data_IF_467969846420
#
_entry.id   IF_467969846420
#
_cell.length_a   1.000
_cell.length_b   1.000
_cell.length_c   1.000
_cell.angle_alpha   90.00
_cell.angle_beta   90.00
_cell.angle_gamma   90.00
#
_symmetry.space_group_name_H-M   'P 1'
#
loop_
_entity.id
_entity.type
_entity.pdbx_description
1 polymer ?
#
# COMPACT_ATOMS: atom_id res chain seq x y z
N UNK A 1 -53.56 9.65 2.85
CA UNK A 1 -53.04 10.81 1.44
C UNK A 1 -51.85 11.27 1.77
N UNK A 2 -50.86 10.66 1.38
CA UNK A 2 -49.74 11.25 0.82
C UNK A 2 -48.76 12.57 1.54
N UNK A 3 -48.22 12.76 2.77
CA UNK A 3 -46.48 13.31 3.05
C UNK A 3 -45.47 12.60 2.87
N UNK A 4 -45.47 11.81 2.48
CA UNK A 4 -44.17 10.54 3.02
C UNK A 4 -43.36 10.99 1.56
N UNK A 5 -43.48 11.39 0.25
CA UNK A 5 -42.35 11.68 -0.59
C UNK A 5 -41.47 12.18 -0.96
N UNK A 6 -41.31 13.55 -0.22
CA UNK A 6 -40.66 14.95 -0.41
C UNK A 6 -39.06 15.03 0.52
N UNK A 7 -38.76 13.82 1.19
CA UNK A 7 -37.47 14.19 1.77
C UNK A 7 -36.23 12.98 1.35
N UNK A 8 -36.58 11.97 0.12
CA UNK A 8 -35.43 11.01 -0.50
C UNK A 8 -35.25 11.90 -1.65
N UNK A 9 -35.38 12.55 -2.53
CA UNK A 9 -34.90 13.43 -3.13
C UNK A 9 -34.25 14.55 -3.02
N UNK A 10 -34.52 14.98 -2.18
CA UNK A 10 -33.55 16.20 -1.59
C UNK A 10 -32.17 16.10 -0.50
N UNK A 11 -31.99 14.82 -0.56
CA UNK A 11 -30.74 13.89 -0.08
C UNK A 11 -29.67 13.74 -0.95
N UNK A 12 -30.36 13.38 -2.13
CA UNK A 12 -29.51 13.10 -2.88
C UNK A 12 -29.41 14.01 -3.91
N UNK A 13 -29.67 15.52 -4.21
CA UNK A 13 -29.48 16.51 -4.28
C UNK A 13 -28.40 17.34 -3.81
N UNK A 14 -27.93 17.10 -2.78
CA UNK A 14 -26.66 17.49 -1.68
C UNK A 14 -25.08 16.87 -1.95
N UNK A 15 -25.51 15.76 -2.53
CA UNK A 15 -24.55 15.61 -2.79
C UNK A 15 -23.54 15.73 -4.54
N UNK A 16 -24.55 16.76 -4.95
CA UNK A 16 -24.13 17.08 -6.64
C UNK A 16 -23.90 18.63 -6.49
N UNK A 17 -23.60 19.30 -5.44
CA UNK A 17 -23.72 20.74 -5.33
C UNK A 17 -22.36 21.48 -4.29
N UNK A 18 -21.24 20.36 -3.95
CA UNK A 18 -20.32 20.79 -3.83
C UNK A 18 -18.53 20.34 -4.67
N UNK A 19 -18.32 21.30 -5.81
CA UNK A 19 -17.60 21.64 -6.36
C UNK A 19 -16.72 20.66 -7.13
N UNK A 20 -17.14 20.95 -8.58
CA UNK A 20 -16.35 20.70 -9.40
C UNK A 20 -14.79 21.48 -9.42
N UNK A 21 -13.94 21.29 -8.53
CA UNK A 21 -12.64 21.70 -7.68
C UNK A 21 -11.99 21.78 -7.20
N UNK A 22 -12.64 20.97 -6.16
CA UNK A 22 -10.60 20.17 -5.34
C UNK A 22 -9.85 19.25 -5.91
N UNK A 23 -8.90 19.15 -6.15
CA UNK A 23 -8.22 18.20 -6.94
C UNK A 23 -8.52 16.98 -5.60
N UNK A 24 -9.13 16.26 -6.05
CA UNK A 24 -9.53 14.78 -5.16
C UNK A 24 -7.80 14.81 -4.88
N UNK A 25 -7.27 14.99 -3.13
CA UNK A 25 -5.96 14.44 -3.36
C UNK A 25 -6.05 12.91 -2.70
N UNK A 26 -5.00 12.20 -2.92
CA UNK A 26 -5.17 10.48 -1.93
C UNK A 26 -6.11 10.16 -0.92
N UNK A 27 -5.67 11.06 0.02
CA UNK A 27 -6.14 10.85 1.60
C UNK A 27 -7.75 11.20 1.54
N UNK A 28 -7.97 12.71 0.69
CA UNK A 28 -9.31 12.88 1.08
C UNK A 28 -9.99 11.64 0.11
N UNK A 29 -9.74 11.48 -1.12
CA UNK A 29 -10.71 10.49 -1.74
C UNK A 29 -10.53 8.79 -0.98
N UNK A 30 -9.31 8.20 -0.59
CA UNK A 30 -9.40 7.10 0.30
C UNK A 30 -9.88 7.61 1.33
N UNK A 31 -10.22 8.52 2.42
CA UNK A 31 -10.97 8.43 3.34
C UNK A 31 -12.37 8.31 2.91
N UNK A 32 -12.63 8.82 1.70
CA UNK A 32 -14.68 9.01 1.08
C UNK A 32 -15.20 7.23 1.20
N UNK A 33 -13.67 6.62 0.13
CA UNK A 33 -13.88 5.12 0.03
C UNK A 33 -14.21 4.39 1.62
N UNK A 34 -13.52 4.79 2.38
CA UNK A 34 -13.30 4.06 3.65
C UNK A 34 -14.70 4.55 4.16
N UNK A 35 -15.01 5.74 4.23
CA UNK A 35 -16.67 5.92 5.07
C UNK A 35 -18.01 5.26 4.44
N UNK A 36 -17.33 5.27 2.59
CA UNK A 36 -18.39 4.30 2.04
C UNK A 36 -18.79 3.02 2.13
N UNK A 37 -17.52 1.86 2.06
CA UNK A 37 -17.05 1.09 2.79
C UNK A 37 -18.05 0.48 4.02
N UNK A 38 -17.20 1.62 4.97
CA UNK A 38 -18.13 1.28 6.36
C UNK A 38 -20.04 0.93 6.99
N UNK A 39 -20.52 2.53 5.65
CA UNK A 39 -21.66 2.34 5.54
C UNK A 39 -22.28 1.42 4.95
N UNK A 40 -21.39 0.43 3.73
CA UNK A 40 -21.61 -0.64 2.97
C UNK A 40 -21.39 -1.63 4.07
N UNK A 41 -21.04 -1.88 4.95
CA UNK A 41 -20.50 -3.04 5.69
C UNK A 41 -21.37 -3.25 6.85
N UNK A 42 -22.47 -2.61 7.24
CA UNK A 42 -23.42 -2.01 8.19
C UNK A 42 -23.94 -2.00 7.21
N UNK A 43 -24.79 -1.74 6.07
CA UNK A 43 -25.74 -2.34 5.89
C UNK A 43 -25.99 -3.84 5.36
N UNK A 44 -24.87 -3.85 4.85
CA UNK A 44 -24.46 -5.95 4.77
C UNK A 44 -24.65 -6.46 5.52
N UNK A 45 -24.21 -6.09 7.19
CA UNK A 45 -24.37 -7.08 8.35
C UNK A 45 -25.90 -6.71 8.88
N UNK A 46 -26.67 -6.04 8.56
CA UNK A 46 -28.12 -5.65 9.34
C UNK A 46 -28.84 -6.76 8.12
N UNK A 47 -28.39 -6.67 6.93
CA UNK A 47 -29.75 -6.74 5.43
C UNK A 47 -29.93 -8.51 5.64
N UNK A 48 -30.84 -8.92 5.51
CA UNK A 48 -31.87 -9.88 5.30
C UNK A 48 -30.36 -10.44 3.85
N UNK A 49 -30.79 -12.48 4.42
CA UNK A 49 -29.70 -13.29 3.46
C UNK A 49 -30.04 -12.56 1.88
N UNK A 50 -31.51 -12.42 1.44
CA UNK A 50 -31.84 -12.06 -0.07
C UNK A 50 -31.35 -11.28 -0.61
N UNK A 51 -30.99 -9.70 0.40
CA UNK A 51 -30.78 -8.72 0.21
C UNK A 51 -29.06 -8.58 -0.52
N UNK A 52 -28.52 -9.60 0.62
CA UNK A 52 -26.79 -9.29 0.86
C UNK A 52 -26.07 -9.61 -0.71
N UNK A 53 -26.81 -10.30 -1.50
CA UNK A 53 -26.53 -10.56 -2.78
C UNK A 53 -26.22 -9.34 -3.76
N UNK A 54 -27.33 -8.39 -3.46
CA UNK A 54 -27.40 -7.38 -3.76
C UNK A 54 -26.46 -6.52 -3.66
N UNK A 55 -26.05 -6.72 -2.28
CA UNK A 55 -25.27 -5.21 -1.72
C UNK A 55 -23.74 -5.53 -2.07
N UNK A 56 -23.36 -7.22 -2.33
CA UNK A 56 -22.02 -7.63 -2.64
C UNK A 56 -22.12 -7.22 -3.93
N UNK A 57 -23.01 -7.31 -4.99
CA UNK A 57 -23.03 -6.24 -6.36
C UNK A 57 -22.86 -5.06 -6.53
N UNK A 58 -23.02 -4.45 -5.20
CA UNK A 58 -23.01 -2.79 -5.21
C UNK A 58 -22.21 -2.48 -4.24
N UNK A 59 -20.79 -3.00 -4.39
CA UNK A 59 -19.94 -2.94 -3.34
C UNK A 59 -19.33 -1.31 -3.63
N UNK A 60 -19.25 -0.57 -3.08
CA UNK A 60 -18.51 1.19 -3.33
C UNK A 60 -17.64 1.48 -4.29
N UNK A 61 -16.74 -0.05 -4.33
CA UNK A 61 -15.45 0.24 -5.48
C UNK A 61 -15.35 0.25 -6.33
N UNK A 62 -16.95 0.03 -6.92
CA UNK A 62 -17.36 0.42 -8.51
C UNK A 62 -17.48 1.84 -8.99
N UNK A 63 -17.77 2.53 -7.80
CA UNK A 63 -18.05 4.28 -7.81
C UNK A 63 -16.79 4.92 -7.49
N UNK A 64 -15.60 4.29 -7.01
CA UNK A 64 -14.41 5.22 -6.54
C UNK A 64 -13.37 4.50 -7.52
N UNK A 65 -13.46 3.49 -8.45
CA UNK A 65 -12.90 2.87 -9.34
C UNK A 65 -12.06 4.26 -10.08
N UNK A 66 -13.14 4.29 -11.04
CA UNK A 66 -12.69 5.57 -12.19
C UNK A 66 -11.83 6.96 -11.55
N UNK A 67 -12.45 7.05 -10.07
CA UNK A 67 -11.97 8.49 -9.72
C UNK A 67 -10.12 8.07 -9.28
N UNK A 68 -9.88 6.97 -8.48
CA UNK A 68 -8.22 6.73 -7.96
C UNK A 68 -7.84 6.26 -9.89
N UNK A 69 -8.73 5.51 -10.56
CA UNK A 69 -7.66 6.43 -12.10
C UNK A 69 -7.31 6.93 -12.32
N UNK A 70 -8.11 7.98 -12.38
CA UNK A 70 -7.72 9.34 -13.22
C UNK A 70 -6.74 10.19 -11.94
N UNK A 71 -6.76 10.44 -11.17
CA UNK A 71 -5.63 10.61 -9.59
C UNK A 71 -4.50 9.87 -10.24
N UNK A 72 -4.65 8.54 -9.82
CA UNK A 72 -3.39 7.38 -10.00
C UNK A 72 -2.40 8.00 -11.48
N UNK A 73 -2.84 8.45 -12.44
CA UNK A 73 -2.38 8.75 -13.61
C UNK A 73 -0.85 9.93 -13.02
N UNK A 74 -1.22 10.91 -12.53
CA UNK A 74 0.32 11.66 -11.46
C UNK A 74 0.14 11.30 -9.69
N UNK A 75 -0.26 10.68 -9.03
CA UNK A 75 -0.26 10.29 -8.01
C UNK A 75 -0.22 8.56 -7.78
N UNK A 76 1.25 8.07 -7.14
CA UNK A 76 1.54 7.07 -6.76
C UNK A 76 0.95 6.34 -5.77
N UNK A 77 0.45 6.80 -5.00
CA UNK A 77 -1.06 6.40 -3.11
C UNK A 77 -1.70 6.02 -4.44
N UNK A 78 -2.54 6.51 -5.37
CA UNK A 78 -3.32 6.30 -5.82
C UNK A 78 -3.42 5.30 -6.78
N UNK A 79 -2.38 5.41 -7.76
CA UNK A 79 -1.69 4.08 -8.42
C UNK A 79 -1.37 2.75 -7.63
N UNK A 80 -0.84 2.73 -6.59
CA UNK A 80 -1.23 1.77 -5.26
C UNK A 80 -2.27 1.01 -4.98
N UNK A 81 -3.06 1.93 -4.62
CA UNK A 81 -4.07 1.72 -4.42
C UNK A 81 -5.26 0.94 -5.56
N UNK A 82 -4.80 1.41 -6.74
CA UNK A 82 -5.37 0.60 -7.58
C UNK A 82 -4.87 -1.00 -8.13
N UNK A 83 -3.31 -1.28 -7.56
CA UNK A 83 -2.84 -2.77 -7.65
C UNK A 83 -3.33 -3.38 -6.77
N UNK A 84 -3.02 -3.10 -5.18
CA UNK A 84 -3.70 -3.81 -4.42
C UNK A 84 -5.53 -4.09 -4.30
N UNK A 85 -6.42 -3.22 -4.92
CA UNK A 85 -7.86 -3.25 -5.22
C UNK A 85 -7.91 -4.44 -6.65
N UNK A 86 -7.00 -4.70 -7.12
CA UNK A 86 -7.60 -4.73 -9.09
C UNK A 86 -8.67 -6.07 -8.89
N UNK A 87 -8.35 -6.96 -8.36
CA UNK A 87 -9.22 -7.81 -8.15
C UNK A 87 -10.76 -7.58 -7.84
N UNK A 88 -11.02 -6.91 -6.87
CA UNK A 88 -12.15 -6.33 -6.20
C UNK A 88 -12.81 -4.94 -6.81
N UNK A 89 -12.24 -4.52 -7.82
CA UNK A 89 -12.09 -3.40 -9.41
C UNK A 89 -12.67 -3.96 -10.18
N UNK A 90 -12.60 -5.33 -10.45
CA UNK A 90 -13.13 -6.34 -11.22
C UNK A 90 -11.94 -6.54 -12.83
N UNK A 91 -10.51 -6.35 -12.66
CA UNK A 91 -9.54 -6.26 -13.29
C UNK A 91 -9.57 -7.82 -13.36
N UNK A 92 -9.41 -8.98 -14.38
CA UNK A 92 -9.66 -10.40 -14.33
C UNK A 92 -8.02 -10.86 -14.33
N UNK A 93 -8.28 -12.31 -14.28
CA UNK A 93 -7.35 -12.98 -13.52
C UNK A 93 -6.40 -12.89 -14.70
N UNK A 94 -6.69 -13.11 -15.77
CA UNK A 94 -5.65 -13.52 -16.84
C UNK A 94 -5.19 -11.73 -17.33
N UNK A 95 -5.71 -10.80 -16.87
CA UNK A 95 -5.04 -9.38 -17.06
C UNK A 95 -4.32 -8.37 -16.20
N UNK A 96 -4.58 -9.41 -14.79
CA UNK A 96 -4.08 -8.95 -13.40
C UNK A 96 -2.04 -8.78 -13.25
N UNK A 97 -1.80 -9.91 -13.98
CA UNK A 97 -0.10 -9.90 -14.37
C UNK A 97 0.09 -8.18 -15.05
N UNK A 98 -0.61 -8.04 -16.26
CA UNK A 98 -0.06 -6.94 -17.22
C UNK A 98 -0.63 -5.94 -16.31
N UNK A 99 -1.90 -5.78 -15.73
CA UNK A 99 -2.36 -4.45 -14.79
C UNK A 99 -1.68 -4.30 -13.72
N UNK A 100 -1.27 -5.11 -13.05
CA UNK A 100 0.09 -4.98 -11.87
C UNK A 100 1.46 -4.57 -12.00
N UNK A 101 2.04 -4.72 -13.24
CA UNK A 101 3.27 -4.91 -14.04
C UNK A 101 3.42 -3.32 -13.84
N UNK A 102 2.06 -2.45 -15.17
CA UNK A 102 1.86 -1.59 -15.50
C UNK A 102 1.81 -0.23 -14.20
N UNK A 103 1.17 -0.98 -13.61
CA UNK A 103 0.92 -0.26 -11.92
C UNK A 103 2.32 0.42 -11.74
N UNK A 104 3.22 -0.62 -11.91
CA UNK A 104 4.27 -0.73 -10.43
C UNK A 104 5.44 0.34 -11.32
N UNK A 105 5.32 0.01 -12.81
CA UNK A 105 6.40 0.83 -13.53
C UNK A 105 5.93 2.38 -13.60
N UNK A 106 4.44 2.46 -13.54
CA UNK A 106 4.05 3.93 -13.53
C UNK A 106 4.71 4.60 -11.92
N UNK A 107 4.40 3.80 -10.86
CA UNK A 107 4.60 4.38 -9.12
C UNK A 107 6.27 4.36 -9.49
N UNK A 108 7.09 3.60 -9.79
CA UNK A 108 8.50 3.53 -9.71
C UNK A 108 9.36 5.21 -10.58
N UNK A 109 8.43 5.47 -11.86
CA UNK A 109 9.12 6.42 -12.78
C UNK A 109 8.88 7.75 -12.21
N UNK A 110 7.98 7.86 -10.92
CA UNK A 110 7.55 9.18 -10.48
C UNK A 110 8.22 10.15 -9.53
N UNK A 111 8.59 11.29 -9.48
CA UNK A 111 9.93 11.58 -8.98
C UNK A 111 9.81 12.43 -7.79
N UNK A 112 8.39 12.15 -7.19
CA UNK A 112 8.06 12.26 -5.98
C UNK A 112 7.55 11.21 -4.90
N UNK A 113 8.19 10.01 -4.83
CA UNK A 113 7.84 8.76 -4.38
C UNK A 113 8.08 8.50 -2.88
N UNK A 114 9.10 9.72 -2.54
CA UNK A 114 9.60 9.16 -1.18
C UNK A 114 8.46 8.59 -0.03
N UNK A 115 7.27 9.11 -0.02
CA UNK A 115 6.01 9.32 0.77
C UNK A 115 5.49 7.38 0.67
N UNK A 116 5.31 6.99 -0.39
CA UNK A 116 4.94 5.58 -0.83
C UNK A 116 6.00 4.59 -1.45
N UNK A 117 7.53 5.10 -1.78
CA UNK A 117 8.38 4.37 -1.85
C UNK A 117 8.13 2.80 -1.22
N UNK A 118 8.46 3.06 0.26
CA UNK A 118 8.95 1.07 0.98
C UNK A 118 7.62 0.65 0.60
N UNK A 119 6.02 1.01 0.45
CA UNK A 119 5.15 0.76 0.31
C UNK A 119 4.68 -0.61 -1.02
N UNK A 120 4.97 0.57 -2.21
CA UNK A 120 5.84 0.00 -3.37
C UNK A 120 6.81 -0.83 -3.54
N UNK A 121 7.58 -0.99 -2.75
CA UNK A 121 8.70 -2.54 -2.91
C UNK A 121 8.22 -3.53 -2.12
N UNK A 122 7.25 -3.34 -0.78
CA UNK A 122 6.89 -4.34 -0.31
C UNK A 122 5.82 -4.73 -1.12
N UNK A 123 4.87 -4.43 -1.45
CA UNK A 123 3.73 -4.67 -2.34
C UNK A 123 4.29 -5.24 -3.25
N UNK A 124 5.11 -4.85 -4.18
CA UNK A 124 5.98 -5.47 -5.77
C UNK A 124 6.83 -6.60 -5.58
N UNK A 125 7.26 -7.28 -3.84
CA UNK A 125 7.88 -7.97 -3.63
C UNK A 125 6.26 -9.43 -2.94
N UNK A 126 5.63 -8.76 -2.32
CA UNK A 126 4.07 -9.68 -2.26
C UNK A 126 3.75 -10.25 -3.40
N UNK A 127 3.72 -9.27 -4.62
CA UNK A 127 3.20 -9.89 -5.87
C UNK A 127 4.08 -10.64 -6.65
N UNK A 128 4.97 -11.01 -6.43
CA UNK A 128 6.13 -11.98 -7.26
C UNK A 128 5.30 -13.18 -7.92
N UNK A 129 4.88 -13.97 -7.49
CA UNK A 129 4.03 -15.20 -7.42
C UNK A 129 2.80 -14.33 -9.05
N UNK A 130 2.10 -13.05 -8.91
CA UNK A 130 1.61 -12.89 -9.81
C UNK A 130 2.52 -11.97 -10.93
N UNK A 131 2.75 -10.84 -10.35
CA UNK A 131 3.88 -10.32 -11.85
C UNK A 131 5.43 -11.21 -12.11
N UNK A 132 5.80 -11.91 -11.61
CA UNK A 132 6.55 -12.88 -12.02
C UNK A 132 8.19 -11.97 -11.38
N UNK A 133 9.08 -13.45 -10.86
CA UNK A 133 9.97 -12.84 -10.01
C UNK A 133 11.56 -11.89 -11.06
N UNK A 134 11.67 -12.26 -11.92
CA UNK A 134 12.48 -11.63 -12.95
C UNK A 134 11.68 -10.06 -13.23
N UNK A 135 10.55 -9.75 -13.16
CA UNK A 135 10.29 -8.31 -12.62
C UNK A 135 10.60 -7.60 -11.59
N UNK A 136 10.31 -8.28 -10.65
CA UNK A 136 10.71 -7.88 -9.13
C UNK A 136 11.97 -7.52 -8.79
N UNK A 137 13.01 -9.10 -9.18
CA UNK A 137 13.99 -8.96 -8.80
C UNK A 137 14.54 -7.87 -9.70
N UNK A 138 14.49 -7.33 -10.93
CA UNK A 138 14.77 -6.13 -12.11
C UNK A 138 14.81 -5.39 -11.42
N UNK A 139 13.47 -5.02 -10.56
CA UNK A 139 12.95 -3.39 -10.03
C UNK A 139 14.26 -3.01 -9.02
N UNK A 140 13.58 -4.26 -8.02
CA UNK A 140 14.26 -3.87 -6.62
C UNK A 140 15.97 -3.72 -7.37
N UNK A 141 16.99 -4.41 -7.88
CA UNK A 141 18.16 -4.40 -7.93
C UNK A 141 18.51 -3.08 -8.64
N UNK A 142 17.39 -2.36 -9.91
CA UNK A 142 17.44 -1.24 -10.23
C UNK A 142 17.65 0.17 -8.96
N UNK A 143 16.36 -0.15 -8.39
CA UNK A 143 16.47 0.62 -6.90
C UNK A 143 17.52 0.74 -5.83
N UNK A 144 17.78 -0.51 -5.87
CA UNK A 144 19.27 -0.57 -4.39
C UNK A 144 20.42 -0.03 -5.03
N UNK A 145 20.83 -0.05 -6.90
CA UNK A 145 21.95 1.04 -7.23
C UNK A 145 21.66 2.42 -7.35
N UNK A 146 20.29 2.89 -7.23
CA UNK A 146 20.12 3.32 -7.72
C UNK A 146 20.73 4.91 -6.03
N UNK A 147 19.71 6.05 -6.32
CA UNK A 147 19.86 7.18 -4.96
C UNK A 147 18.83 7.06 -3.98
N UNK A 148 18.08 5.75 -3.66
CA UNK A 148 17.53 5.31 -2.75
C UNK A 148 17.91 5.80 -1.37
N UNK A 149 17.12 6.10 -0.09
CA UNK A 149 17.90 6.90 1.12
C UNK A 149 18.25 4.85 1.94
N UNK A 150 19.06 5.24 2.66
CA UNK A 150 19.68 4.06 3.83
C UNK A 150 18.79 3.02 3.95
N UNK A 151 17.31 3.31 5.09
CA UNK A 151 16.29 2.96 4.90
C UNK A 151 15.37 2.16 3.95
N UNK A 152 15.32 3.38 3.18
CA UNK A 152 14.91 2.42 1.93
C UNK A 152 15.47 1.36 1.08
N UNK A 153 16.87 1.34 0.95
CA UNK A 153 18.09 0.22 0.66
C UNK A 153 17.74 -0.76 1.48
N UNK A 154 17.52 -0.78 2.87
CA UNK A 154 17.57 -1.72 3.49
C UNK A 154 16.18 -2.81 3.43
N UNK A 155 15.41 -2.11 3.15
CA UNK A 155 13.90 -2.79 2.51
C UNK A 155 14.48 -3.32 1.48
N UNK A 156 15.08 -2.83 0.20
CA UNK A 156 15.01 -3.31 -0.68
C UNK A 156 15.90 -4.69 -0.97
N UNK A 157 16.88 -4.59 0.20
CA UNK A 157 18.17 -5.51 0.36
C UNK A 157 16.89 -6.78 1.06
N UNK A 158 16.23 -6.21 2.13
CA UNK A 158 15.69 -8.07 2.38
C UNK A 158 14.71 -8.25 1.81
N UNK A 159 14.11 -7.67 0.96
CA UNK A 159 12.67 -7.91 0.01
C UNK A 159 13.21 -8.64 -1.16
N UNK A 160 14.27 -7.92 -1.62
CA UNK A 160 14.82 -8.88 -3.18
C UNK A 160 16.00 -10.34 -2.55
N UNK A 161 15.95 -9.97 -1.04
CA UNK A 161 16.85 -11.42 -0.60
C UNK A 161 15.84 -12.34 -0.19
N UNK A 162 14.58 -12.15 0.52
CA UNK A 162 13.14 -12.95 0.25
C UNK A 162 12.70 -13.36 -1.19
N UNK A 163 12.65 -12.79 -2.24
CA UNK A 163 12.27 -12.95 -3.08
C UNK A 163 13.18 -14.11 -4.07
N UNK A 164 14.87 -13.25 -3.67
CA UNK A 164 15.82 -14.24 -4.92
C UNK A 164 15.53 -16.05 -3.34
N UNK A 165 15.76 -15.90 -2.67
CA UNK A 165 15.88 -16.95 -1.57
C UNK A 165 14.76 -18.64 -1.98
N UNK A 166 13.61 -17.78 -2.46
CA UNK A 166 12.16 -18.44 -2.73
C UNK A 166 12.38 -19.36 -4.29
N UNK A 167 13.14 -18.56 -4.91
CA UNK A 167 13.72 -19.50 -6.00
C UNK A 167 13.98 -20.53 -6.32
N UNK A 168 13.42 -21.43 -7.49
CA UNK A 168 13.77 -22.55 -7.63
C UNK A 168 15.05 -23.22 -8.00
N UNK A 169 16.13 -21.98 -9.00
CA UNK A 169 17.49 -22.00 -8.94
C UNK A 169 18.16 -22.08 -8.06
N UNK A 170 18.75 -22.76 -8.10
CA UNK A 170 19.93 -23.22 -6.27
C UNK A 170 20.64 -21.92 -6.13
N UNK A 171 21.33 -21.34 -7.29
CA UNK A 171 22.13 -20.30 -7.77
C UNK A 171 21.39 -18.82 -6.91
N UNK A 172 20.40 -18.79 -7.44
CA UNK A 172 19.68 -17.53 -6.94
C UNK A 172 19.05 -17.55 -5.66
N UNK A 173 18.72 -18.82 -5.52
CA UNK A 173 18.46 -19.62 -3.77
C UNK A 173 19.86 -18.72 -2.59
N UNK A 174 20.54 -19.37 -3.66
CA UNK A 174 21.95 -19.07 -2.35
C UNK A 174 23.03 -17.54 -2.69
N UNK A 175 22.36 -17.02 -3.08
CA UNK A 175 22.24 -15.13 -3.16
C UNK A 175 21.49 -14.73 -2.37
N UNK A 176 19.90 -14.76 -2.08
CA UNK A 176 19.31 -14.61 -1.78
C UNK A 176 19.48 -14.81 -0.10
N UNK A 177 19.76 -16.24 0.28
CA UNK A 177 19.79 -16.53 1.43
C UNK A 177 20.87 -15.81 2.08
N UNK A 178 22.24 -15.67 1.12
CA UNK A 178 23.29 -14.67 1.34
C UNK A 178 23.25 -13.38 2.15
N UNK A 179 22.43 -12.90 1.09
CA UNK A 179 22.17 -11.43 1.24
C UNK A 179 21.93 -11.05 2.32
N UNK A 180 20.20 -12.36 3.02
CA UNK A 180 19.81 -12.03 4.14
C UNK A 180 20.77 -12.34 5.23
N UNK A 181 21.58 -13.17 5.29
CA UNK A 181 22.41 -13.60 6.58
C UNK A 181 23.30 -12.64 6.93
N UNK A 182 24.00 -11.76 5.73
CA UNK A 182 24.54 -10.41 5.71
C UNK A 182 23.86 -9.51 5.83
N UNK A 183 22.88 -9.31 5.92
CA UNK A 183 21.73 -8.41 6.74
C UNK A 183 21.96 -8.52 8.05
N UNK A 184 21.09 -10.00 8.38
CA UNK A 184 20.99 -10.03 9.84
C UNK A 184 22.24 -9.83 10.62
N UNK A 185 23.35 -10.31 10.04
CA UNK A 185 24.77 -10.61 10.64
C UNK A 185 25.27 -9.02 11.09
N UNK A 186 24.34 -7.82 10.01
CA UNK A 186 25.43 -6.37 10.40
C UNK A 186 24.34 -5.59 10.95
N UNK A 187 23.04 -5.90 10.83
CA UNK A 187 22.13 -5.36 11.70
C UNK A 187 21.42 -5.66 12.60
N UNK A 188 21.01 -6.74 13.01
CA UNK A 188 20.08 -8.13 13.87
C UNK A 188 20.75 -8.78 14.88
N UNK A 189 21.92 -9.44 14.48
CA UNK A 189 22.56 -10.02 15.53
C UNK A 189 22.90 -9.60 16.93
N UNK A 190 22.95 -10.10 17.48
CA UNK A 190 23.51 -10.33 19.08
C UNK A 190 25.01 -8.92 18.72
N UNK A 191 24.78 -8.15 19.83
CA UNK A 191 26.34 -7.40 19.43
C UNK A 191 26.01 -5.92 18.10
N UNK A 192 25.53 -6.55 17.35
CA UNK A 192 25.10 -5.27 16.31
C UNK A 192 24.82 -4.33 16.75
N UNK A 193 25.46 -2.88 16.16
CA UNK A 193 25.00 -1.77 17.00
C UNK A 193 23.50 -1.33 16.19
N UNK A 194 22.52 -0.85 16.92
CA UNK A 194 21.39 -0.50 16.96
C UNK A 194 21.04 1.14 15.90
N UNK A 195 21.00 0.79 14.89
CA UNK A 195 21.02 1.95 13.76
C UNK A 195 20.23 3.25 14.63
N UNK A 196 20.95 3.66 14.54
CA UNK A 196 19.84 5.45 14.81
C UNK A 196 18.81 5.90 14.02
N UNK A 197 17.68 6.02 14.43
CA UNK A 197 16.33 6.56 13.97
C UNK A 197 15.84 7.98 14.56
N UNK A 198 14.90 8.32 13.85
CA UNK A 198 14.54 9.40 14.22
C UNK A 198 12.64 9.09 14.03
N UNK A 199 12.19 9.50 15.27
CA UNK A 199 10.52 8.96 15.14
C UNK A 199 9.50 10.28 15.76
N UNK A 200 8.49 10.35 16.17
CA UNK A 200 7.89 11.44 16.47
C UNK A 200 6.38 10.68 17.21
N UNK A 201 6.66 10.72 18.61
CA UNK A 201 5.27 10.49 19.45
C UNK A 201 3.72 10.77 19.05
N UNK A 202 2.95 10.22 19.98
CA UNK A 202 1.46 10.87 19.47
C UNK A 202 1.19 12.38 19.91
N UNK A 203 2.13 12.53 20.71
CA UNK A 203 2.04 13.92 21.38
C UNK A 203 2.84 14.88 19.87
N UNK A 204 3.43 14.66 19.59
CA UNK A 204 4.43 15.41 18.80
C UNK A 204 5.79 15.66 19.15
N UNK A 205 6.37 15.24 19.88
CA UNK A 205 7.30 15.01 20.52
C UNK A 205 8.23 14.02 19.43
N UNK A 206 9.71 15.12 18.96
CA UNK A 206 10.77 14.32 18.26
C UNK A 206 11.45 13.72 19.43
N UNK A 207 12.10 12.27 18.92
CA UNK A 207 13.11 11.57 19.82
C UNK A 207 13.49 11.42 18.52
N UNK A 208 15.44 10.44 19.29
CA UNK A 208 16.32 9.70 18.05
C UNK A 208 16.55 9.11 19.64
N UNK A 209 17.26 7.66 18.74
CA UNK A 209 17.71 6.27 19.98
C UNK A 209 19.14 7.13 20.72
N UNK A 210 19.71 7.97 19.63
CA UNK A 210 21.24 8.44 20.14
C UNK A 210 20.62 9.81 21.54
N UNK A 211 19.29 10.39 21.82
CA UNK A 211 19.10 10.76 22.78
C UNK A 211 19.13 10.30 24.11
N UNK A 212 18.87 8.70 24.37
CA UNK A 212 19.13 7.85 25.00
C UNK A 212 20.90 7.51 25.43
N UNK A 213 21.78 8.06 24.86
CA UNK A 213 23.05 7.65 25.51
C UNK A 213 23.03 7.89 26.51
N UNK A 214 24.44 6.28 26.95
CA UNK A 214 24.47 6.08 28.48
C UNK A 214 23.58 5.94 29.13
N UNK A 215 22.21 5.42 28.66
CA UNK A 215 21.17 4.85 29.58
C UNK A 215 20.73 3.12 28.61
N UNK A 216 20.22 1.90 29.96
CA UNK A 216 20.17 0.90 29.04
C UNK A 216 18.61 1.09 28.49
N UNK A 217 18.31 0.79 26.84
CA UNK A 217 17.21 1.00 25.88
C UNK A 217 16.95 -0.45 25.66
N UNK A 218 15.51 -0.27 25.63
CA UNK A 218 14.63 -1.75 25.11
C UNK A 218 14.03 -0.86 24.08
N UNK A 219 13.90 -1.27 22.92
CA UNK A 219 12.84 -0.53 22.15
C UNK A 219 12.34 -1.84 21.01
N UNK A 220 10.41 -2.23 21.44
CA UNK A 220 9.88 -2.50 21.63
C UNK A 220 8.81 -2.29 19.76
N UNK A 221 8.47 -3.22 19.37
CA UNK A 221 7.69 -3.05 18.03
C UNK A 221 5.92 -3.51 18.36
N UNK A 222 5.13 -2.95 18.54
CA UNK A 222 3.64 -3.17 18.77
C UNK A 222 3.06 -2.43 17.64
N UNK A 223 2.05 -3.28 17.54
CA UNK A 223 0.68 -2.83 16.37
C UNK A 223 -0.53 -3.09 16.98
N UNK A 224 -1.45 -2.76 16.70
CA UNK A 224 -3.01 -3.16 16.73
C UNK A 224 -3.54 -3.68 15.48
N UNK A 225 -3.89 -5.18 15.31
CA UNK A 225 -4.50 -5.77 14.35
C UNK A 225 -6.00 -5.89 13.94
#
# INVERSE_FOLDING_TARGET
>A
MNKIILIASSILLATTLLGHGSLDDYKTLKAEYQAAVTRHQKAFETAPLKERKSLRKNHPIGNFWPRFEELGKNDGQATLWLIENAKKGGVKGGDLAAFKRTGYARVFKMENNAAYLSTAIANLALDANTVGDEFVVGHLRRLLKGTASRSVKGIITVKLGEVLSASEDAERAAEGEKMLAEYEAKFISEGAIAIDFDATTIDGHEFKLSDYRGKAVLVDFYGFW
#
